data_IF_226605016167
#
_entry.id   IF_226605016167
#
_cell.length_a   1.000
_cell.length_b   1.000
_cell.length_c   1.000
_cell.angle_alpha   90.00
_cell.angle_beta   90.00
_cell.angle_gamma   90.00
#
_symmetry.space_group_name_H-M   'P 1'
#
loop_
_entity.id
_entity.type
_entity.pdbx_description
1 polymer ?
#
# COMPACT_ATOMS: atom_id res chain seq x y z
N UNK A 1 -2.80 55.69 -52.00
CA UNK A 1 -3.24 54.48 -50.83
C UNK A 1 -2.48 53.34 -50.87
N UNK A 2 -1.84 53.51 -49.71
CA UNK A 2 -0.28 52.52 -50.27
C UNK A 2 -0.95 50.96 -49.07
N UNK A 3 -1.01 49.83 -49.54
CA UNK A 3 -0.82 49.09 -48.77
C UNK A 3 0.22 48.32 -48.68
N UNK A 4 -0.16 48.40 -46.63
CA UNK A 4 0.77 47.50 -46.15
C UNK A 4 0.49 45.98 -45.99
N UNK A 5 1.50 45.38 -46.39
CA UNK A 5 1.82 43.76 -46.18
C UNK A 5 1.96 43.49 -44.99
N UNK A 6 1.15 42.25 -44.40
CA UNK A 6 1.75 42.24 -42.89
C UNK A 6 2.55 40.69 -43.30
N UNK A 7 3.73 40.56 -43.12
CA UNK A 7 4.31 39.40 -43.24
C UNK A 7 3.66 38.35 -41.91
N UNK A 8 2.91 37.38 -41.70
CA UNK A 8 2.68 36.88 -40.55
C UNK A 8 4.04 35.38 -40.21
N UNK A 9 4.81 35.48 -39.54
CA UNK A 9 5.53 35.09 -39.16
C UNK A 9 5.07 33.38 -38.54
N UNK A 10 5.15 31.96 -39.45
CA UNK A 10 4.71 31.04 -39.54
C UNK A 10 5.74 29.90 -38.46
N UNK A 11 5.14 29.96 -37.15
CA UNK A 11 5.74 29.34 -36.12
C UNK A 11 5.79 27.96 -36.27
N UNK A 12 6.99 27.10 -36.26
CA UNK A 12 7.24 25.90 -37.10
C UNK A 12 6.91 24.85 -35.81
N UNK A 13 5.55 24.64 -35.78
CA UNK A 13 5.23 23.35 -34.47
C UNK A 13 5.33 22.06 -35.38
N UNK A 14 6.39 21.36 -34.95
CA UNK A 14 7.02 19.90 -35.33
C UNK A 14 5.33 18.94 -35.22
N UNK A 15 4.66 19.12 -36.14
CA UNK A 15 3.64 18.34 -36.16
C UNK A 15 4.15 17.18 -36.29
N UNK A 16 4.80 15.97 -35.42
CA UNK A 16 4.88 14.61 -36.15
C UNK A 16 3.33 14.43 -36.71
N UNK A 17 2.91 13.63 -37.72
CA UNK A 17 1.81 13.30 -38.10
C UNK A 17 1.49 11.67 -37.58
N UNK A 18 1.22 12.12 -36.46
CA UNK A 18 0.70 10.84 -35.46
C UNK A 18 -0.32 9.71 -36.57
N UNK A 19 -0.09 8.59 -36.63
CA UNK A 19 -1.34 7.97 -37.52
C UNK A 19 -2.54 7.54 -36.83
N UNK A 20 -3.54 8.32 -37.26
CA UNK A 20 -4.85 7.55 -36.11
C UNK A 20 -5.14 6.49 -36.16
N UNK A 21 -4.30 5.02 -36.83
CA UNK A 21 -4.34 3.87 -36.60
C UNK A 21 -3.46 3.64 -35.56
N UNK A 22 -2.81 4.37 -34.97
CA UNK A 22 -1.77 3.60 -34.29
C UNK A 22 -2.31 3.49 -32.90
N UNK A 23 -1.69 2.26 -32.02
CA UNK A 23 -2.28 2.15 -31.26
C UNK A 23 -1.92 3.44 -30.08
N UNK A 24 -2.59 3.25 -28.48
CA UNK A 24 -2.53 3.85 -27.54
C UNK A 24 -1.22 3.76 -26.98
N UNK A 25 -0.34 5.06 -26.64
CA UNK A 25 0.87 3.92 -25.67
C UNK A 25 0.86 3.75 -24.78
N UNK A 26 1.65 2.33 -24.10
CA UNK A 26 1.60 1.75 -23.04
C UNK A 26 2.53 1.86 -21.84
N UNK A 27 2.37 1.40 -20.35
CA UNK A 27 3.99 1.10 -20.02
C UNK A 27 3.80 -0.40 -18.86
N UNK A 28 4.41 -1.04 -19.17
CA UNK A 28 4.48 -2.12 -18.59
C UNK A 28 5.64 -2.57 -17.37
N UNK A 29 5.18 -2.87 -16.06
CA UNK A 29 5.72 -2.82 -15.20
C UNK A 29 7.11 -3.70 -15.54
N UNK A 30 8.39 -4.14 -14.89
CA UNK A 30 9.29 -4.83 -15.44
C UNK A 30 9.57 -5.25 -14.04
N UNK A 31 9.99 -4.24 -13.18
CA UNK A 31 9.88 -4.11 -11.57
C UNK A 31 9.24 -3.60 -10.74
N UNK A 32 9.04 -4.50 -9.64
CA UNK A 32 8.52 -5.78 -9.63
C UNK A 32 8.01 -6.61 -10.47
N UNK A 33 8.86 -8.39 -10.93
CA UNK A 33 7.62 -9.14 -10.95
C UNK A 33 6.40 -8.97 -10.97
N UNK A 34 5.28 -9.24 -11.81
CA UNK A 34 4.22 -9.00 -11.92
C UNK A 34 3.42 -10.26 -11.48
N UNK A 35 4.19 -11.61 -11.46
CA UNK A 35 3.73 -12.62 -11.36
C UNK A 35 3.45 -13.39 -9.78
N UNK A 36 3.93 -12.56 -8.86
CA UNK A 36 3.38 -12.35 -7.51
C UNK A 36 3.29 -10.76 -7.12
N UNK A 37 2.53 -10.79 -5.72
CA UNK A 37 2.50 -9.95 -4.66
C UNK A 37 3.74 -9.38 -4.03
N UNK A 38 3.93 -8.69 -4.49
CA UNK A 38 5.56 -7.91 -4.03
C UNK A 38 5.32 -7.31 -2.25
N UNK A 39 6.71 -7.76 -1.12
CA UNK A 39 6.43 -6.89 0.11
C UNK A 39 7.41 -6.20 0.42
N UNK A 40 7.01 -5.16 0.84
CA UNK A 40 8.20 -4.16 0.92
C UNK A 40 8.18 -3.89 2.31
N UNK A 41 9.43 -3.72 3.25
CA UNK A 41 9.53 -3.49 4.93
C UNK A 41 9.75 -1.93 4.65
N UNK A 42 9.02 -1.37 5.87
CA UNK A 42 9.21 0.20 6.01
C UNK A 42 10.40 0.07 7.46
N UNK A 43 11.56 0.55 6.71
CA UNK A 43 12.61 0.10 7.54
C UNK A 43 13.82 0.85 7.05
N UNK A 44 14.93 1.35 7.90
CA UNK A 44 15.93 2.10 6.75
C UNK A 44 16.97 1.46 5.74
N UNK A 45 17.48 1.76 5.24
CA UNK A 45 18.14 1.15 3.80
C UNK A 45 17.03 -0.01 3.06
N UNK A 46 16.20 0.31 3.17
CA UNK A 46 15.07 -0.67 2.74
C UNK A 46 14.34 0.57 1.32
N UNK A 47 14.99 0.32 0.16
CA UNK A 47 14.58 1.29 -0.69
C UNK A 47 13.41 0.21 -1.75
N UNK A 48 12.29 0.40 -2.00
CA UNK A 48 11.41 0.01 -3.28
C UNK A 48 12.64 0.60 -4.86
N UNK A 49 12.44 -0.21 -5.88
CA UNK A 49 12.37 0.36 -7.04
C UNK A 49 11.24 -0.14 -7.62
N UNK A 50 10.79 0.48 -8.71
CA UNK A 50 9.58 0.51 -9.54
C UNK A 50 10.56 0.71 -10.89
N UNK A 51 10.42 -0.34 -11.72
CA UNK A 51 11.14 0.08 -13.00
C UNK A 51 10.04 -0.54 -13.93
N UNK A 52 9.94 -0.35 -15.60
CA UNK A 52 8.75 -0.35 -16.77
C UNK A 52 9.36 -0.31 -18.09
N UNK A 53 9.36 -0.58 -18.77
CA UNK A 53 9.12 -0.64 -20.16
C UNK A 53 7.94 0.49 -20.81
N UNK A 54 8.49 1.40 -21.77
CA UNK A 54 6.97 2.36 -22.93
C UNK A 54 6.80 0.82 -24.32
N UNK A 55 5.96 0.88 -24.66
CA UNK A 55 5.08 0.10 -25.72
C UNK A 55 4.53 0.99 -26.55
N UNK A 56 4.71 1.06 -27.82
CA UNK A 56 3.70 1.96 -28.81
C UNK A 56 3.27 3.62 -28.12
N UNK A 57 4.47 4.21 -27.89
CA UNK A 57 4.83 5.85 -27.14
C UNK A 57 5.19 6.34 -28.34
N UNK A 58 4.88 7.09 -28.74
CA UNK A 58 4.98 7.99 -30.18
C UNK A 58 5.28 9.71 -29.74
N UNK A 59 4.63 9.79 -28.93
CA UNK A 59 4.73 11.26 -27.54
C UNK A 59 5.38 10.80 -26.50
N UNK A 60 6.11 10.87 -26.24
CA UNK A 60 6.64 11.09 -24.64
C UNK A 60 6.35 12.12 -24.25
N UNK A 61 5.59 12.09 -22.61
CA UNK A 61 5.15 13.37 -21.69
C UNK A 61 6.17 14.12 -21.16
N UNK A 62 6.27 15.11 -20.83
CA UNK A 62 7.25 16.15 -20.06
C UNK A 62 7.69 15.27 -18.79
N UNK A 63 6.44 15.11 -18.24
CA UNK A 63 6.13 14.54 -17.09
C UNK A 63 5.53 13.13 -16.85
N UNK A 64 5.88 12.36 -15.78
CA UNK A 64 5.30 11.26 -14.80
C UNK A 64 4.80 11.36 -13.97
N UNK A 65 3.72 11.41 -13.61
CA UNK A 65 3.06 10.89 -11.97
C UNK A 65 3.20 9.97 -11.80
N UNK A 66 3.84 9.42 -10.61
CA UNK A 66 3.79 7.99 -9.89
C UNK A 66 3.25 8.54 -8.31
N UNK A 67 2.14 7.59 -8.17
CA UNK A 67 1.26 7.02 -7.01
C UNK A 67 0.83 6.23 -6.75
N UNK A 68 1.10 5.64 -5.70
CA UNK A 68 0.87 4.47 -4.65
C UNK A 68 -0.83 5.20 -3.90
N UNK A 69 -1.69 4.18 -4.78
CA UNK A 69 -2.78 4.09 -4.06
C UNK A 69 -3.11 3.11 -2.89
N UNK A 70 -3.66 3.59 -1.60
CA UNK A 70 -3.67 2.38 -0.47
C UNK A 70 -5.03 2.63 -0.50
N UNK A 71 -4.90 1.15 -0.31
CA UNK A 71 -6.67 0.67 -0.30
C UNK A 71 -7.41 1.49 1.02
N UNK A 72 -6.59 1.93 2.00
CA UNK A 72 -7.19 3.21 2.93
C UNK A 72 -8.16 4.48 1.96
N UNK A 73 -7.69 4.03 0.74
CA UNK A 73 -7.89 5.51 0.23
C UNK A 73 -6.83 7.09 -0.09
N UNK A 74 -6.18 6.93 0.74
CA UNK A 74 -5.29 7.61 0.98
C UNK A 74 -4.36 7.27 -0.39
N UNK A 75 -3.29 8.57 -1.47
CA UNK A 75 -2.65 8.56 -1.86
C UNK A 75 -1.11 8.85 -1.63
N UNK A 76 -0.04 8.55 -1.92
CA UNK A 76 1.02 8.52 -1.48
C UNK A 76 1.90 8.86 -3.01
N UNK A 77 2.69 10.22 -2.82
CA UNK A 77 3.74 10.62 -3.79
C UNK A 77 4.55 9.58 -4.18
N UNK A 78 5.06 8.93 -5.07
CA UNK A 78 6.16 7.72 -5.10
C UNK A 78 7.75 8.31 -5.46
N UNK A 79 8.71 8.14 -5.08
CA UNK A 79 10.02 8.80 -5.50
C UNK A 79 10.43 9.72 -4.26
N UNK A 80 11.75 10.48 -4.96
CA UNK A 80 12.06 11.31 -4.45
C UNK A 80 11.32 12.86 -4.32
N UNK A 81 10.78 12.67 -5.85
CA UNK A 81 10.53 14.05 -6.11
C UNK A 81 8.89 14.24 -6.22
N UNK A 82 8.21 14.16 -5.00
CA UNK A 82 6.77 14.32 -4.39
C UNK A 82 5.78 13.61 -5.46
N UNK A 83 6.62 12.39 -6.16
CA UNK A 83 5.66 11.63 -7.29
C UNK A 83 6.06 12.25 -8.39
N UNK A 84 6.55 13.31 -9.14
CA UNK A 84 7.08 13.95 -10.30
C UNK A 84 8.01 13.49 -11.00
N UNK A 85 8.60 12.91 -11.66
CA UNK A 85 9.84 12.23 -12.70
C UNK A 85 9.30 12.83 -13.91
N UNK A 86 10.83 13.48 -14.73
CA UNK A 86 10.98 13.13 -16.28
C UNK A 86 10.17 11.92 -16.88
N UNK A 87 9.22 12.74 -18.29
CA UNK A 87 8.53 11.68 -18.85
C UNK A 87 9.28 10.65 -19.38
N UNK A 88 10.69 10.75 -19.80
CA UNK A 88 11.38 9.67 -20.50
C UNK A 88 12.11 8.39 -19.53
N UNK A 89 12.30 8.77 -18.16
CA UNK A 89 12.62 7.75 -16.89
C UNK A 89 11.86 6.33 -17.38
N UNK A 90 12.43 5.17 -17.15
CA UNK A 90 12.02 3.99 -16.79
C UNK A 90 12.35 3.34 -15.92
N UNK A 91 12.74 4.04 -14.40
CA UNK A 91 12.71 3.71 -12.99
C UNK A 91 12.36 4.94 -12.25
N UNK A 92 12.27 3.88 -11.11
CA UNK A 92 11.95 4.87 -9.61
C UNK A 92 12.32 4.64 -9.00
N UNK A 93 13.04 4.97 -7.72
CA UNK A 93 13.61 4.70 -6.39
C UNK A 93 12.45 5.12 -5.32
N UNK A 94 12.04 4.36 -4.29
CA UNK A 94 10.78 5.08 -3.15
C UNK A 94 11.35 4.79 -1.75
N UNK A 95 12.48 5.57 -1.25
CA UNK A 95 12.57 5.33 0.28
C UNK A 95 11.48 5.49 1.18
N UNK A 96 10.86 4.70 1.74
CA UNK A 96 9.40 4.31 2.34
C UNK A 96 9.86 4.89 3.83
N UNK A 97 11.33 5.12 4.70
CA UNK A 97 11.36 4.73 5.49
C UNK A 97 11.97 6.57 5.69
N UNK A 98 12.72 7.43 4.65
CA UNK A 98 12.74 8.77 4.63
C UNK A 98 11.47 9.34 4.24
N UNK A 99 10.40 8.76 3.60
CA UNK A 99 9.20 9.23 3.50
C UNK A 99 8.16 9.23 4.61
N UNK A 100 8.56 8.13 5.81
CA UNK A 100 7.67 8.56 6.62
C UNK A 100 7.61 9.18 7.65
N UNK A 101 9.15 9.28 8.02
CA UNK A 101 9.89 10.30 8.70
C UNK A 101 9.43 12.08 8.50
N UNK A 102 9.70 12.50 7.08
CA UNK A 102 9.38 13.37 6.70
C UNK A 102 7.02 13.49 6.57
N UNK A 103 6.80 12.49 6.70
CA UNK A 103 4.98 13.04 6.34
C UNK A 103 4.45 12.32 8.01
N UNK A 104 4.86 12.67 9.10
CA UNK A 104 4.62 12.27 10.32
C UNK A 104 3.07 12.30 10.54
N UNK A 105 2.32 13.80 9.76
CA UNK A 105 0.77 13.99 9.59
C UNK A 105 -0.02 12.59 9.07
N UNK A 106 0.93 11.93 7.94
CA UNK A 106 0.06 11.11 6.83
C UNK A 106 1.19 9.72 7.07
N UNK A 107 1.08 9.39 8.01
CA UNK A 107 2.09 7.84 7.96
C UNK A 107 1.63 6.93 6.81
N UNK A 108 2.79 6.36 6.10
CA UNK A 108 2.49 5.36 5.48
C UNK A 108 1.83 3.76 6.20
N UNK A 109 0.18 3.20 5.51
CA UNK A 109 -0.36 2.49 6.31
C UNK A 109 0.13 1.21 5.99
N UNK A 110 0.39 0.01 6.68
CA UNK A 110 0.55 -1.58 6.83
C UNK A 110 -0.55 -1.98 5.72
N UNK A 111 -0.44 -1.78 4.49
CA UNK A 111 -1.73 -2.30 3.62
C UNK A 111 -0.87 -2.78 2.22
N UNK A 112 -2.14 -3.09 1.44
CA UNK A 112 -2.07 -3.46 0.13
C UNK A 112 -1.82 -2.07 -0.73
N UNK A 113 -1.26 -1.59 -1.60
CA UNK A 113 -1.26 -0.11 -2.66
C UNK A 113 -1.30 -1.02 -4.00
N UNK A 114 -1.98 -0.28 -4.80
CA UNK A 114 -1.66 0.08 -6.86
C UNK A 114 -0.70 0.89 -6.73
N UNK A 115 0.29 0.63 -7.41
CA UNK A 115 0.81 1.77 -8.37
C UNK A 115 -0.02 2.43 -9.46
N UNK A 116 0.09 3.56 -9.39
CA UNK A 116 -0.49 4.23 -10.44
C UNK A 116 0.52 4.93 -10.80
N UNK A 117 1.06 5.05 -12.59
CA UNK A 117 1.97 5.82 -13.13
C UNK A 117 0.85 6.08 -14.58
N UNK A 118 1.18 8.09 -14.76
CA UNK A 118 0.31 8.58 -15.90
C UNK A 118 1.21 9.57 -16.14
N UNK A 119 1.02 10.61 -17.43
CA UNK A 119 1.81 11.27 -17.71
C UNK A 119 0.81 12.78 -17.97
N UNK A 120 1.35 13.55 -18.92
CA UNK A 120 0.76 14.86 -18.82
C UNK A 120 -0.75 14.94 -18.56
N UNK A 121 -1.47 14.57 -19.67
CA UNK A 121 -2.76 14.03 -19.43
C UNK A 121 -3.45 13.76 -18.15
N UNK A 122 -2.78 13.42 -17.10
CA UNK A 122 -3.17 12.89 -16.07
C UNK A 122 -4.28 11.35 -15.86
N UNK A 123 -4.76 11.59 -14.47
CA UNK A 123 -5.02 10.25 -14.56
C UNK A 123 -6.43 9.91 -14.93
N UNK A 124 -6.60 8.48 -15.74
CA UNK A 124 -7.96 8.20 -16.31
C UNK A 124 -8.30 9.07 -17.48
N UNK A 125 -7.04 9.75 -18.46
CA UNK A 125 -7.42 9.91 -19.44
C UNK A 125 -7.59 9.56 -20.48
N UNK A 126 -8.47 9.85 -21.50
CA UNK A 126 -9.63 8.50 -22.70
C UNK A 126 -7.70 8.33 -23.57
N UNK A 127 -8.15 6.85 -24.00
CA UNK A 127 -6.70 6.70 -24.89
C UNK A 127 -7.25 7.49 -26.32
N UNK A 128 -5.18 7.89 -26.54
CA UNK A 128 -5.18 8.34 -27.37
C UNK A 128 -4.15 8.06 -28.50
N UNK A 129 -4.12 7.89 -29.75
CA UNK A 129 -3.14 7.39 -30.67
C UNK A 129 -1.45 8.03 -30.04
N UNK A 130 -0.94 6.78 -30.09
CA UNK A 130 0.83 7.32 -29.22
C UNK A 130 0.86 8.11 -28.67
N UNK A 131 -0.12 8.15 -27.81
CA UNK A 131 -0.24 9.04 -26.01
C UNK A 131 0.07 8.33 -24.84
N UNK A 132 0.35 8.18 -23.91
CA UNK A 132 0.68 7.42 -22.73
C UNK A 132 -0.73 7.38 -22.08
N UNK A 133 -1.18 5.78 -21.50
CA UNK A 133 -2.76 5.35 -21.09
C UNK A 133 -1.67 5.35 -19.48
N UNK A 134 -2.42 5.71 -19.09
CA UNK A 134 -2.48 4.98 -17.15
C UNK A 134 -2.20 3.90 -17.02
N UNK A 135 -0.74 3.53 -16.12
CA UNK A 135 -0.85 2.19 -15.89
C UNK A 135 -1.42 1.87 -14.29
N UNK A 136 -1.54 0.90 -14.24
CA UNK A 136 -2.52 0.94 -12.76
C UNK A 136 -2.24 -0.64 -12.53
N UNK A 137 -1.27 -1.67 -13.05
CA UNK A 137 -1.47 -2.78 -13.21
C UNK A 137 -0.64 -3.63 -11.78
N UNK A 138 0.28 -3.27 -11.23
CA UNK A 138 0.94 -3.06 -9.83
C UNK A 138 0.32 -3.36 -9.30
N UNK A 139 0.15 -4.56 -7.80
CA UNK A 139 -0.15 -4.44 -6.50
C UNK A 139 1.30 -4.86 -5.43
N UNK A 140 1.29 -3.88 -4.66
CA UNK A 140 2.47 -4.13 -3.74
C UNK A 140 1.72 -3.69 -2.40
N UNK A 141 2.37 -4.82 -1.73
CA UNK A 141 1.75 -4.48 -0.03
C UNK A 141 3.17 -3.94 0.89
N UNK A 142 2.81 -3.10 2.00
CA UNK A 142 3.72 -2.47 2.85
C UNK A 142 3.66 -2.83 4.54
N UNK A 143 4.99 -3.10 4.74
CA UNK A 143 4.51 -4.01 6.10
C UNK A 143 6.10 -3.00 7.34
N UNK A 144 5.39 -3.52 8.43
CA UNK A 144 6.47 -2.59 9.32
C UNK A 144 7.31 -4.00 10.27
N UNK A 145 8.44 -3.31 10.70
CA UNK A 145 9.12 -4.74 11.57
C UNK A 145 8.63 -4.51 13.11
N UNK A 146 8.25 -5.80 13.57
CA UNK A 146 7.96 -5.83 15.20
C UNK A 146 9.44 -5.23 16.01
N UNK A 147 9.31 -4.31 16.87
CA UNK A 147 10.18 -4.09 17.73
C UNK A 147 11.15 -5.14 18.19
N UNK A 148 12.51 -5.45 18.10
CA UNK A 148 13.23 -6.33 19.41
C UNK A 148 12.97 -6.10 21.00
N UNK A 149 12.25 -7.14 20.89
CA UNK A 149 11.79 -7.54 22.59
C UNK A 149 13.00 -8.65 22.83
N UNK A 150 14.28 -7.86 24.01
CA UNK A 150 15.22 -8.58 24.86
C UNK A 150 14.29 -9.83 25.01
N UNK A 151 15.47 -11.03 25.11
CA UNK A 151 14.24 -12.03 25.75
C UNK A 151 13.81 -11.96 27.26
N UNK A 152 14.85 -11.37 28.19
CA UNK A 152 14.70 -11.30 29.36
C UNK A 152 13.50 -10.62 29.73
N UNK A 153 12.81 -10.07 28.87
CA UNK A 153 11.40 -9.50 28.72
C UNK A 153 10.54 -9.48 27.99
N UNK A 154 10.65 -11.01 27.39
CA UNK A 154 9.68 -11.51 26.10
C UNK A 154 9.16 -11.99 27.27
N UNK A 155 7.76 -12.59 27.32
CA UNK A 155 6.75 -13.36 28.05
C UNK A 155 5.91 -13.69 26.82
N UNK A 156 6.57 -15.29 27.07
CA UNK A 156 5.07 -16.16 26.12
C UNK A 156 3.52 -15.60 26.30
N UNK A 157 3.03 -15.29 25.29
CA UNK A 157 1.10 -15.68 25.47
C UNK A 157 0.97 -17.56 26.15
N UNK A 158 1.20 -17.88 26.59
CA UNK A 158 0.18 -19.13 26.92
C UNK A 158 1.67 -20.61 27.09
N UNK A 159 2.58 -20.09 27.09
CA UNK A 159 4.13 -20.77 27.93
C UNK A 159 3.71 -20.64 29.42
N UNK A 160 3.83 -19.76 30.24
CA UNK A 160 3.42 -19.19 31.42
C UNK A 160 2.35 -20.18 31.88
N UNK A 161 2.23 -21.31 32.15
CA UNK A 161 0.71 -22.43 33.10
C UNK A 161 0.97 -21.25 34.50
N UNK A 162 1.71 -20.92 34.92
CA UNK A 162 1.82 -20.04 36.50
C UNK A 162 1.19 -18.71 36.05
N UNK A 163 0.80 -18.12 34.82
CA UNK A 163 0.54 -16.46 34.85
C UNK A 163 -1.28 -16.88 34.23
N UNK A 164 -1.20 -18.25 33.79
CA UNK A 164 -3.27 -18.53 33.52
C UNK A 164 -3.89 -18.61 33.97
N UNK A 165 -3.45 -18.65 35.61
CA UNK A 165 -4.72 -18.75 36.75
C UNK A 165 -5.17 -17.70 37.11
N UNK A 166 -5.06 -16.12 36.23
CA UNK A 166 -5.77 -14.95 36.31
C UNK A 166 -7.10 -15.36 35.67
N UNK A 167 -7.08 -15.66 34.26
CA UNK A 167 -7.78 -15.26 32.83
C UNK A 167 -8.13 -16.90 33.23
N UNK A 168 -7.69 -17.89 33.65
CA UNK A 168 -8.87 -19.18 34.12
C UNK A 168 -9.91 -18.39 34.88
N UNK A 169 -9.46 -17.86 36.72
CA UNK A 169 -10.84 -17.63 37.38
C UNK A 169 -11.70 -16.59 36.68
N UNK A 170 -11.36 -15.66 35.96
CA UNK A 170 -12.19 -14.51 35.78
C UNK A 170 -12.96 -15.14 34.24
N UNK A 171 -12.84 -16.30 33.60
CA UNK A 171 -13.64 -17.20 32.60
C UNK A 171 -15.03 -17.29 33.17
N UNK A 172 -16.15 -17.05 32.94
CA UNK A 172 -17.35 -17.27 33.71
C UNK A 172 -17.62 -18.46 33.45
N UNK A 173 -17.18 -19.43 32.83
CA UNK A 173 -17.53 -20.99 32.61
C UNK A 173 -17.14 -21.61 33.74
N UNK A 174 -15.79 -21.28 34.32
CA UNK A 174 -15.07 -21.65 35.16
C UNK A 174 -15.84 -21.45 36.68
N UNK A 175 -16.37 -19.85 36.82
CA UNK A 175 -16.92 -19.94 37.88
C UNK A 175 -18.50 -20.23 38.35
N UNK A 176 -19.08 -20.72 37.21
CA UNK A 176 -20.72 -21.26 37.38
C UNK A 176 -20.44 -23.08 37.58
N UNK A 177 -19.17 -23.80 36.99
CA UNK A 177 -18.82 -25.32 37.23
C UNK A 177 -18.61 -25.03 38.72
N UNK A 178 -17.78 -24.11 39.40
CA UNK A 178 -17.37 -24.27 40.85
C UNK A 178 -18.42 -24.22 41.76
N UNK A 179 -19.58 -23.13 41.27
CA UNK A 179 -20.46 -22.70 42.39
C UNK A 179 -21.69 -24.18 41.81
N UNK A 180 -22.04 -24.61 40.75
CA UNK A 180 -22.63 -26.07 41.02
C UNK A 180 -22.14 -27.18 41.57
N UNK A 181 -20.91 -27.17 41.67
CA UNK A 181 -20.16 -28.11 42.79
C UNK A 181 -20.79 -27.82 43.82
N UNK A 182 -20.39 -26.69 44.53
CA UNK A 182 -20.98 -26.30 45.87
C UNK A 182 -22.07 -26.68 46.49
N UNK A 183 -23.13 -26.28 45.10
CA UNK A 183 -24.11 -26.23 45.26
C UNK A 183 -25.08 -27.71 45.52
N UNK A 184 -24.35 -28.85 44.97
CA UNK A 184 -24.48 -30.21 45.13
C UNK A 184 -24.02 -30.71 46.31
N UNK A 185 -22.64 -29.87 46.85
CA UNK A 185 -22.13 -30.70 48.38
C UNK A 185 -23.21 -30.37 49.29
N UNK A 186 -23.67 -28.99 48.99
CA UNK A 186 -24.42 -28.36 50.52
C UNK A 186 -25.94 -29.30 50.40
N UNK A 187 -26.81 -29.38 49.17
CA UNK A 187 -27.75 -29.75 48.94
C UNK A 187 -27.42 -31.62 49.46
N UNK A 188 -26.69 -31.83 49.35
CA UNK A 188 -26.65 -33.51 49.08
C UNK A 188 -26.25 -33.65 50.77
N UNK A 189 -25.56 -32.53 51.63
CA UNK A 189 -24.85 -32.80 52.69
C UNK A 189 -26.36 -32.75 53.70
N UNK A 190 -27.47 -31.47 53.16
CA UNK A 190 -28.68 -31.32 53.60
C UNK A 190 -29.25 -32.87 54.04
N UNK A 191 -29.64 -33.44 52.85
CA UNK A 191 -30.65 -34.55 52.89
C UNK A 191 -29.75 -35.61 53.73
N UNK A 192 -28.71 -35.57 53.45
CA UNK A 192 -27.69 -36.72 54.63
C UNK A 192 -28.15 -36.29 56.23
N UNK A 193 -28.27 -35.00 56.26
CA UNK A 193 -28.67 -34.72 58.06
C UNK A 193 -29.74 -35.19 58.18
N UNK A 194 -30.92 -34.85 57.10
CA UNK A 194 -32.74 -34.93 57.32
C UNK A 194 -32.75 -36.68 57.68
N UNK A 195 -31.71 -37.03 56.72
CA UNK A 195 -32.16 -39.08 57.08
C UNK A 195 -31.43 -39.03 58.29
N UNK A 196 -30.67 -38.93 59.16
CA UNK A 196 -30.08 -39.09 60.05
C UNK A 196 -30.71 -38.70 61.37
N UNK A 197 -32.34 -38.19 61.55
CA UNK A 197 -32.96 -37.86 62.47
C UNK A 197 -34.60 -38.55 62.29
#
# INVERSE_FOLDING_TARGET
>A
MSSSSKASSAASSSSSKIPQTAPAGALTITQPPETATSYYKIAPSNTITFAWNFTNLLVTPTHLTVSAICENGNTYPVGPTNGIIDGSVTSVTWDLWSYQQAHSATPLAVATYTLNIWGDRGPGAAMSPGQLSENSGLRFALYSPQPYTPLSSWTCPGCNVNASWPDYVAHPAFVSLVATVVIMFLSGYTLLRQMAH
#
